data_IF_511075649637
#
_entry.id   IF_511075649637
#
_cell.length_a   1.000
_cell.length_b   1.000
_cell.length_c   1.000
_cell.angle_alpha   90.00
_cell.angle_beta   90.00
_cell.angle_gamma   90.00
#
_symmetry.space_group_name_H-M   'P 1'
#
loop_
_entity.id
_entity.type
_entity.pdbx_description
1 polymer ?
#
# COMPACT_ATOMS: atom_id res chain seq x y z
N UNK A 1 -15.93 7.48 12.41
CA UNK A 1 -16.08 6.25 11.46
C UNK A 1 -14.98 6.19 10.36
N UNK A 2 -13.45 5.58 10.33
CA UNK A 2 -13.45 5.90 9.01
C UNK A 2 -13.45 4.60 7.80
N UNK A 3 -13.56 4.95 6.58
CA UNK A 3 -12.85 4.17 5.94
C UNK A 3 -12.26 4.44 4.58
N UNK A 4 -11.97 2.92 4.16
CA UNK A 4 -11.13 2.95 2.79
C UNK A 4 -12.15 3.65 1.68
N UNK A 5 -11.14 3.96 0.78
CA UNK A 5 -11.78 4.71 -0.22
C UNK A 5 -11.07 4.33 -1.49
N UNK A 6 -9.84 3.81 -1.24
CA UNK A 6 -8.92 3.69 -2.42
C UNK A 6 -8.55 1.62 -2.44
N UNK A 7 -8.12 1.01 -3.17
CA UNK A 7 -7.40 -0.28 -3.07
C UNK A 7 -6.54 -0.46 -2.27
N UNK A 8 -6.74 -1.34 -1.19
CA UNK A 8 -5.90 -1.82 -0.09
C UNK A 8 -5.31 -0.52 0.78
N UNK A 9 -6.08 0.12 0.63
CA UNK A 9 -5.76 1.62 1.85
C UNK A 9 -5.72 1.23 3.58
N UNK A 10 -5.81 -0.60 3.45
CA UNK A 10 -6.42 -0.49 4.92
C UNK A 10 -5.17 0.23 6.03
N UNK A 11 -3.87 0.43 5.69
CA UNK A 11 -3.06 0.38 6.50
C UNK A 11 -3.13 2.26 6.76
N UNK A 12 -3.56 2.82 5.55
CA UNK A 12 -3.24 4.04 5.89
C UNK A 12 -5.03 4.79 6.10
N UNK A 13 -5.77 3.98 6.07
CA UNK A 13 -7.30 4.39 7.46
C UNK A 13 -6.80 3.88 8.65
N UNK A 14 -6.14 2.41 8.77
CA UNK A 14 -5.90 2.32 10.17
C UNK A 14 -4.43 3.87 10.97
N UNK A 15 -3.93 4.47 9.95
CA UNK A 15 -2.96 5.31 10.61
C UNK A 15 -4.01 6.46 10.14
N UNK A 16 -5.11 6.84 9.63
CA UNK A 16 -6.17 7.97 9.73
C UNK A 16 -6.81 7.75 11.29
N UNK A 17 -6.93 6.50 11.92
CA UNK A 17 -7.91 6.33 13.12
C UNK A 17 -6.71 6.24 14.13
N UNK A 18 -5.42 6.26 13.89
CA UNK A 18 -4.80 6.25 15.22
C UNK A 18 -4.41 8.23 15.36
N UNK A 19 -4.51 8.72 14.26
CA UNK A 19 -4.30 10.50 14.32
C UNK A 19 -5.73 10.88 14.90
N UNK A 20 -7.31 10.28 14.35
CA UNK A 20 -7.77 10.94 15.55
C UNK A 20 -7.78 10.80 16.58
N UNK A 21 -7.54 9.83 17.19
CA UNK A 21 -6.88 10.14 19.10
C UNK A 21 -5.85 11.13 19.54
N UNK A 22 -5.57 11.69 18.78
CA UNK A 22 -4.47 12.61 18.50
C UNK A 22 -5.24 14.34 18.10
N UNK A 23 -6.37 14.14 17.99
CA UNK A 23 -7.04 15.32 17.44
C UNK A 23 -6.83 15.83 15.93
N UNK A 24 -6.80 14.53 15.37
CA UNK A 24 -6.55 15.46 13.55
C UNK A 24 -7.41 14.64 13.06
N UNK A 25 -8.12 15.23 12.70
CA UNK A 25 -9.43 14.80 11.38
C UNK A 25 -8.70 14.47 10.40
N UNK A 26 -8.47 13.37 9.39
CA UNK A 26 -7.96 12.91 8.49
C UNK A 26 -8.39 11.70 7.80
N UNK A 27 -9.03 11.28 6.11
CA UNK A 27 -9.30 10.40 5.73
C UNK A 27 -7.80 9.53 5.00
N UNK A 28 -7.88 8.82 4.97
CA UNK A 28 -6.69 8.06 4.14
C UNK A 28 -6.32 8.78 2.83
N UNK A 29 -7.03 9.19 1.69
CA UNK A 29 -7.11 10.13 0.45
C UNK A 29 -6.20 11.02 0.88
N UNK A 30 -6.48 12.01 2.15
CA UNK A 30 -6.21 13.13 2.43
C UNK A 30 -4.45 13.17 2.77
N UNK A 31 -4.54 11.65 3.39
CA UNK A 31 -2.74 11.30 3.95
C UNK A 31 -2.06 10.87 2.48
N UNK A 32 -2.84 9.89 1.83
CA UNK A 32 -2.08 9.85 0.26
C UNK A 32 -1.83 11.15 -0.27
N UNK A 33 -2.19 12.17 -0.82
CA UNK A 33 -2.15 13.21 -1.41
C UNK A 33 -1.47 14.22 -0.87
N UNK A 34 -1.30 14.60 0.28
CA UNK A 34 -0.19 15.62 1.37
C UNK A 34 0.47 14.89 1.30
N UNK A 35 1.34 13.28 1.12
CA UNK A 35 2.16 13.16 1.24
C UNK A 35 3.36 12.95 0.29
N UNK A 36 2.09 13.27 -1.16
CA UNK A 36 2.82 13.12 -2.34
C UNK A 36 2.53 12.08 -2.74
N UNK A 37 1.92 10.75 -2.42
CA UNK A 37 2.07 9.35 -2.77
C UNK A 37 1.55 8.98 -4.45
N UNK A 38 0.88 9.41 -4.69
CA UNK A 38 0.89 9.43 -6.60
C UNK A 38 1.88 9.42 -6.80
N UNK A 39 3.01 9.69 -7.01
CA UNK A 39 4.20 10.29 -7.29
C UNK A 39 5.60 9.85 -6.81
N UNK A 40 5.59 8.80 -5.55
CA UNK A 40 6.32 7.61 -5.37
C UNK A 40 6.08 6.30 -5.86
N UNK A 41 7.02 5.66 -6.43
CA UNK A 41 7.94 4.32 -7.03
C UNK A 41 8.97 3.98 -5.93
N UNK A 42 8.97 2.65 -5.43
CA UNK A 42 9.87 2.24 -4.57
C UNK A 42 10.63 0.67 -5.35
N UNK A 43 11.78 0.33 -5.10
CA UNK A 43 12.17 -1.14 -5.06
C UNK A 43 12.89 -1.38 -3.95
N UNK A 44 12.12 -2.64 -3.56
CA UNK A 44 12.46 -2.91 -2.34
C UNK A 44 12.49 -4.40 -2.66
N UNK A 45 14.21 -5.01 -1.93
CA UNK A 45 14.55 -6.63 -2.47
C UNK A 45 13.98 -6.40 -4.36
N UNK A 46 13.16 -7.38 -4.66
CA UNK A 46 12.56 -7.50 -5.74
C UNK A 46 11.29 -7.47 -6.02
N UNK A 47 10.91 -6.71 -5.00
CA UNK A 47 9.78 -5.76 -5.24
C UNK A 47 9.61 -4.37 -5.66
N UNK A 48 8.60 -4.59 -6.89
CA UNK A 48 8.15 -3.19 -7.40
C UNK A 48 7.28 -2.40 -6.72
N UNK A 49 7.06 -1.53 -5.43
CA UNK A 49 6.09 -0.52 -5.35
C UNK A 49 5.61 0.79 -5.39
N UNK A 50 4.03 0.80 -5.48
CA UNK A 50 3.38 1.91 -5.63
C UNK A 50 2.26 2.27 -4.89
N UNK A 51 1.84 3.21 -4.98
CA UNK A 51 0.33 3.34 -4.18
C UNK A 51 0.36 2.71 -2.40
N UNK A 52 -0.62 2.57 -2.22
CA UNK A 52 -0.81 1.31 -1.07
C UNK A 52 0.23 0.99 -0.32
N UNK A 53 0.79 0.18 -1.15
CA UNK A 53 2.41 -0.54 -0.87
C UNK A 53 3.40 0.09 -0.35
N UNK A 54 3.50 1.27 -0.29
CA UNK A 54 4.46 2.40 0.11
C UNK A 54 3.83 2.68 1.41
N UNK A 55 3.98 2.01 2.68
CA UNK A 55 3.54 1.88 4.39
C UNK A 55 4.66 1.94 5.09
N UNK A 56 4.75 1.90 6.07
CA UNK A 56 4.88 1.80 7.50
C UNK A 56 5.60 3.12 7.63
N UNK A 57 6.35 3.48 8.35
CA UNK A 57 7.65 4.32 9.19
C UNK A 57 7.90 5.22 8.33
N UNK A 58 8.90 4.35 6.90
CA UNK A 58 9.82 4.85 6.05
C UNK A 58 8.24 5.97 5.25
N UNK A 59 7.43 5.61 4.83
CA UNK A 59 6.13 6.30 4.28
C UNK A 59 5.42 6.93 4.67
N UNK A 60 5.02 6.67 5.82
CA UNK A 60 4.13 7.25 6.74
C UNK A 60 4.68 8.89 7.11
N UNK A 61 5.70 8.64 7.15
CA UNK A 61 6.56 9.67 8.25
C UNK A 61 6.50 10.87 6.98
N UNK A 62 6.34 10.87 6.17
CA UNK A 62 6.73 11.69 4.86
C UNK A 62 5.44 12.63 5.37
N UNK A 63 4.08 12.22 5.28
CA UNK A 63 2.37 13.01 6.21
C UNK A 63 2.96 13.45 7.48
N UNK A 64 3.45 12.69 8.57
CA UNK A 64 3.58 13.32 9.68
C UNK A 64 4.84 13.95 10.95
N UNK A 65 5.82 13.99 9.81
CA UNK A 65 7.11 14.45 10.34
C UNK A 65 6.86 16.34 10.07
N UNK A 66 5.55 16.59 8.98
CA UNK A 66 5.59 18.13 8.92
C UNK A 66 4.45 18.69 10.33
N UNK A 67 3.99 17.08 11.09
CA UNK A 67 2.61 17.88 11.95
C UNK A 67 3.32 17.38 13.03
N UNK A 68 5.06 17.27 13.22
CA UNK A 68 5.55 17.16 14.59
C UNK A 68 5.26 15.81 15.32
N UNK A 69 4.86 14.54 14.12
CA UNK A 69 4.50 13.36 14.56
C UNK A 69 5.61 12.38 13.74
N UNK A 70 5.88 11.01 14.33
CA UNK A 70 5.94 9.74 13.51
C UNK A 70 5.38 8.73 14.24
N UNK A 71 5.49 7.88 12.97
CA UNK A 71 5.23 6.27 13.38
C UNK A 71 6.78 5.81 14.10
N UNK A 72 6.74 5.14 14.70
CA UNK A 72 7.55 4.33 15.65
C UNK A 72 6.32 2.85 15.51
N UNK A 73 8.04 2.24 14.61
CA UNK A 73 7.99 0.56 14.30
C UNK A 73 8.00 -0.22 15.21
N UNK A 74 7.58 -1.08 16.29
CA UNK A 74 8.59 -2.24 16.99
C UNK A 74 8.04 -3.62 16.63
N UNK A 75 8.98 -4.50 16.88
CA UNK A 75 9.13 -5.74 16.08
C UNK A 75 9.00 -6.41 17.89
N UNK A 76 7.66 -7.33 17.57
CA UNK A 76 6.76 -7.96 19.02
C UNK A 76 6.81 -9.77 18.66
N UNK A 77 7.80 -10.29 19.23
CA UNK A 77 7.25 -11.40 19.68
C UNK A 77 5.43 -11.91 20.12
N UNK A 78 5.57 -12.70 19.06
CA UNK A 78 4.09 -13.24 18.72
C UNK A 78 3.31 -13.62 20.27
N UNK A 79 4.02 -14.39 21.18
CA UNK A 79 3.93 -14.88 22.49
C UNK A 79 3.78 -13.25 23.38
N UNK A 80 4.79 -12.44 22.93
CA UNK A 80 4.38 -11.08 24.14
C UNK A 80 3.56 -9.71 23.66
N UNK A 81 2.62 -10.41 22.32
CA UNK A 81 2.45 -9.37 21.46
C UNK A 81 0.88 -9.27 22.56
N UNK A 82 0.36 -10.10 23.31
CA UNK A 82 -1.18 -9.63 23.85
C UNK A 82 -0.72 -8.99 25.49
N UNK A 83 0.37 -9.03 25.64
CA UNK A 83 0.99 -7.98 26.90
C UNK A 83 1.01 -6.50 26.09
N UNK A 84 1.69 -6.75 25.31
CA UNK A 84 2.49 -5.30 24.64
C UNK A 84 0.91 -4.60 24.65
N UNK A 85 -0.10 -5.06 23.09
CA UNK A 85 -1.02 -4.46 23.10
C UNK A 85 -1.70 -3.63 24.17
N UNK A 86 -2.02 -4.62 25.58
CA UNK A 86 -2.43 -3.70 26.40
C UNK A 86 -1.82 -2.43 26.94
N UNK A 87 -0.50 -2.69 26.85
CA UNK A 87 0.47 -1.83 27.42
C UNK A 87 0.28 -0.22 26.69
N UNK A 88 0.36 -0.26 25.12
CA UNK A 88 0.87 0.11 23.99
C UNK A 88 -0.66 0.69 23.14
N UNK A 89 -1.67 1.04 23.60
CA UNK A 89 -3.05 1.25 22.89
C UNK A 89 -2.98 3.21 22.75
N UNK A 90 -3.55 3.90 21.62
CA UNK A 90 -3.79 2.44 20.53
C UNK A 90 -2.78 2.70 20.02
N UNK A 91 -2.83 1.14 19.10
CA UNK A 91 -1.63 0.82 17.92
C UNK A 91 -2.48 0.23 17.05
N UNK A 92 -1.52 0.11 15.60
CA UNK A 92 -1.48 -0.91 14.68
C UNK A 92 -0.56 -1.72 14.49
N UNK A 93 -1.19 -2.58 13.59
CA UNK A 93 -0.67 -4.35 13.44
C UNK A 93 -1.48 -4.44 12.19
N UNK A 94 -0.58 -5.30 11.35
CA UNK A 94 -0.93 -6.64 10.15
C UNK A 94 -1.60 -7.95 10.79
N UNK A 95 -2.62 -7.97 10.90
CA UNK A 95 -3.64 -9.58 10.96
C UNK A 95 -3.71 -10.40 9.62
N UNK A 96 -3.66 -11.55 10.01
CA UNK A 96 -4.02 -12.77 8.45
C UNK A 96 -5.40 -12.66 8.64
N UNK A 97 -6.50 -12.40 7.72
CA UNK A 97 -7.57 -12.77 7.77
C UNK A 97 -7.81 -14.36 6.93
N UNK A 98 -8.69 -14.77 7.24
CA UNK A 98 -8.71 -16.56 6.50
C UNK A 98 -9.90 -15.78 5.10
N UNK A 99 -10.42 -15.14 4.96
CA UNK A 99 -10.97 -14.20 4.04
C UNK A 99 -10.15 -13.62 3.06
N UNK A 100 -9.30 -12.73 3.14
CA UNK A 100 -8.36 -11.86 2.80
C UNK A 100 -6.80 -12.55 2.64
N UNK A 101 -6.12 -12.23 1.29
CA UNK A 101 -4.65 -13.14 0.69
C UNK A 101 -3.96 -12.14 1.37
N UNK A 102 -2.87 -12.48 2.40
CA UNK A 102 -2.12 -11.50 2.92
C UNK A 102 -2.39 -10.82 4.43
N UNK A 103 -1.58 -9.81 4.53
CA UNK A 103 -2.34 -8.85 6.09
C UNK A 103 -3.08 -7.89 6.03
N UNK A 104 -4.15 -7.64 6.55
CA UNK A 104 -4.84 -6.32 6.81
C UNK A 104 -4.60 -5.84 8.07
N UNK A 105 -4.69 -4.65 7.79
CA UNK A 105 -4.00 -3.52 9.06
C UNK A 105 -5.01 -3.14 9.82
N UNK A 106 -5.66 -3.21 11.31
CA UNK A 106 -6.08 -2.90 12.02
C UNK A 106 -5.54 -2.27 13.21
N UNK A 107 -6.53 -1.22 14.01
CA UNK A 107 -5.79 -0.71 15.21
C UNK A 107 -6.53 -0.58 16.25
N UNK A 108 -5.92 -1.50 17.47
CA UNK A 108 -5.92 -1.92 18.85
C UNK A 108 -6.03 -1.21 19.75
N UNK A 109 -7.99 -0.70 20.17
CA UNK A 109 -8.14 0.28 20.67
C UNK A 109 -8.60 0.11 22.08
N UNK A 110 -8.80 -1.18 22.43
CA UNK A 110 -9.19 -1.81 23.83
C UNK A 110 -9.13 -3.18 23.94
N UNK A 111 -8.94 -3.78 25.59
CA UNK A 111 -9.14 -4.91 25.55
C UNK A 111 -10.60 -4.69 27.00
N UNK A 112 -11.46 -6.04 26.39
CA UNK A 112 -12.84 -6.21 27.12
C UNK A 112 -12.79 -7.99 27.17
N UNK A 113 -12.49 -8.28 28.05
CA UNK A 113 -12.12 -10.02 27.69
C UNK A 113 -11.78 -10.63 26.55
N UNK A 114 -11.58 -9.75 25.27
CA UNK A 114 -11.10 -9.65 24.50
C UNK A 114 -10.41 -8.45 23.82
N UNK A 115 -9.54 -8.88 22.74
CA UNK A 115 -9.03 -7.71 21.95
C UNK A 115 -9.92 -7.30 21.23
N UNK A 116 -9.79 -5.60 21.17
CA UNK A 116 -10.87 -5.17 20.21
C UNK A 116 -10.09 -4.22 19.54
N UNK A 117 -10.38 -4.96 18.09
CA UNK A 117 -9.61 -3.91 16.77
C UNK A 117 -10.42 -2.86 16.35
N UNK A 118 -10.25 -1.55 15.58
CA UNK A 118 -11.16 -0.75 14.54
C UNK A 118 -10.57 -2.03 13.16
N UNK A 119 -11.45 -1.87 12.22
CA UNK A 119 -10.73 -2.96 10.70
C UNK A 119 -11.33 -1.73 9.85
N UNK A 120 -10.43 -1.05 9.30
CA UNK A 120 -10.50 -0.35 8.20
C UNK A 120 -11.26 -1.43 7.09
N UNK A 121 -12.22 -0.91 6.72
CA UNK A 121 -13.18 -1.45 5.75
C UNK A 121 -13.52 -0.44 4.76
N UNK A 122 -14.17 -0.69 3.24
CA UNK A 122 -15.08 0.23 2.63
C UNK A 122 -16.28 0.89 3.52
N UNK A 123 -17.10 2.08 2.77
CA UNK A 123 -18.55 2.01 3.48
C UNK A 123 -19.18 1.09 2.75
N UNK A 124 -20.28 0.44 3.31
CA UNK A 124 -21.30 0.33 3.01
C UNK A 124 -20.40 -1.21 2.46
N UNK A 125 -19.44 -1.74 2.74
CA UNK A 125 -19.25 -3.50 2.52
C UNK A 125 -19.98 -4.35 3.55
N UNK A 126 -20.66 -3.96 4.12
CA UNK A 126 -21.21 -4.75 5.56
C UNK A 126 -19.89 -5.47 6.19
N UNK A 127 -19.06 -5.49 6.00
CA UNK A 127 -17.94 -5.94 7.09
C UNK A 127 -18.42 -5.03 8.52
N UNK A 128 -18.20 -5.64 9.59
CA UNK A 128 -17.87 -5.22 10.80
C UNK A 128 -17.06 -4.38 10.87
N UNK A 129 -17.04 -2.98 11.36
CA UNK A 129 -16.04 -1.70 11.39
C UNK A 129 -15.05 -2.46 12.97
N UNK A 130 -15.72 -3.31 13.63
CA UNK A 130 -14.45 -3.69 14.35
C UNK A 130 -14.54 -5.51 14.89
N UNK A 131 -13.39 -5.90 15.30
CA UNK A 131 -12.77 -7.20 15.23
C UNK A 131 -12.54 -7.17 16.93
N UNK A 132 -13.66 -8.15 17.33
CA UNK A 132 -12.75 -8.80 18.77
C UNK A 132 -12.06 -10.06 18.64
N UNK A 133 -10.88 -10.56 19.35
CA UNK A 133 -10.49 -11.70 19.35
C UNK A 133 -9.87 -12.52 20.38
N UNK A 134 -9.96 -13.39 20.85
CA UNK A 134 -9.69 -14.19 21.99
C UNK A 134 -8.17 -13.67 21.72
N UNK A 135 -7.49 -14.58 22.99
CA UNK A 135 -5.85 -14.26 22.52
C UNK A 135 -5.42 -15.47 21.65
N UNK A 136 -6.06 -16.58 21.70
CA UNK A 136 -5.65 -17.89 20.84
C UNK A 136 -5.64 -17.24 19.41
N UNK A 137 -7.02 -17.15 19.19
CA UNK A 137 -7.31 -16.31 17.99
C UNK A 137 -6.23 -15.27 17.18
N UNK A 138 -5.73 -13.73 18.44
CA UNK A 138 -5.12 -13.37 17.91
C UNK A 138 -3.81 -13.61 17.57
N UNK A 139 -3.14 -14.63 18.04
CA UNK A 139 -2.06 -15.39 18.16
C UNK A 139 -1.87 -16.16 16.89
N UNK A 140 -3.25 -16.48 16.57
CA UNK A 140 -3.85 -17.31 15.35
C UNK A 140 -3.38 -16.70 13.66
N UNK A 141 -3.64 -15.44 14.43
CA UNK A 141 -4.25 -14.38 13.07
C UNK A 141 -2.64 -13.50 12.65
N UNK A 142 -1.61 -14.19 13.88
CA UNK A 142 0.18 -13.62 13.41
C UNK A 142 1.28 -14.38 13.01
N UNK A 143 2.41 -13.97 12.48
CA UNK A 143 3.56 -14.66 12.43
C UNK A 143 4.16 -14.59 13.64
N UNK A 144 5.10 -15.29 13.89
CA UNK A 144 6.14 -15.48 14.75
C UNK A 144 6.60 -14.22 15.38
N UNK A 145 6.47 -12.90 14.57
CA UNK A 145 7.18 -11.71 14.64
C UNK A 145 6.21 -10.82 14.32
N UNK A 146 5.91 -9.50 14.62
CA UNK A 146 4.77 -8.61 14.17
C UNK A 146 5.46 -7.57 14.29
N UNK A 147 5.22 -6.58 13.39
CA UNK A 147 5.62 -4.87 13.35
C UNK A 147 4.27 -4.63 13.97
N UNK A 148 4.02 -3.60 15.25
CA UNK A 148 3.72 -2.89 15.78
C UNK A 148 3.81 -1.35 15.15
N UNK A 149 3.09 -0.78 15.36
CA UNK A 149 3.29 0.90 14.93
C UNK A 149 2.22 1.66 16.17
N UNK A 150 3.11 2.49 16.37
CA UNK A 150 2.67 3.76 17.46
C UNK A 150 3.06 5.11 16.79
N UNK A 151 1.63 6.03 17.04
CA UNK A 151 2.51 7.80 16.62
C UNK A 151 3.12 8.08 18.11
N UNK A 152 4.35 8.80 17.38
CA UNK A 152 5.10 9.32 18.82
C UNK A 152 5.01 10.77 18.45
N UNK A 153 5.22 11.67 19.48
CA UNK A 153 5.30 13.15 19.06
C UNK A 153 6.56 13.56 19.06
N UNK A 154 6.91 14.56 17.99
CA UNK A 154 8.29 15.39 17.84
C UNK A 154 7.82 16.52 17.10
N UNK A 155 9.64 16.87 17.05
CA UNK A 155 9.71 17.98 16.31
C UNK A 155 9.84 18.32 15.55
N UNK A 156 8.34 18.97 14.58
CA UNK A 156 7.99 19.27 13.06
C UNK A 156 9.68 19.09 12.02
N UNK A 157 9.25 18.42 10.67
CA UNK A 157 11.05 18.75 10.08
C UNK A 157 9.95 18.72 8.84
N UNK A 158 10.59 19.47 8.08
CA UNK A 158 10.38 19.30 6.27
C UNK A 158 11.17 18.34 5.66
N UNK A 159 9.90 17.20 4.87
CA UNK A 159 10.64 16.07 4.19
C UNK A 159 10.67 16.83 2.53
N UNK A 160 11.66 15.84 2.08
CA UNK A 160 12.39 16.33 0.72
C UNK A 160 11.56 15.18 -0.10
N UNK A 161 10.66 15.67 -0.66
CA UNK A 161 10.01 14.84 -1.86
C UNK A 161 10.66 15.12 -3.14
N UNK A 162 11.71 16.11 -3.51
CA UNK A 162 11.92 16.01 -4.84
C UNK A 162 12.90 14.82 -4.85
N UNK A 163 13.91 14.34 -3.99
CA UNK A 163 14.44 14.06 -3.95
C UNK A 163 14.10 12.42 -4.25
N UNK A 164 12.75 11.89 -3.75
CA UNK A 164 11.92 10.70 -3.37
C UNK A 164 11.50 10.62 -5.44
N UNK A 165 10.48 11.65 -5.69
CA UNK A 165 10.34 11.71 -7.15
C UNK A 165 11.57 11.75 -7.92
N UNK A 166 12.72 12.24 -7.57
CA UNK A 166 13.90 12.04 -8.53
C UNK A 166 13.92 9.89 -8.82
N UNK A 167 14.12 9.45 -7.80
CA UNK A 167 14.04 8.20 -7.40
C UNK A 167 13.31 7.25 -8.20
N UNK A 168 11.82 7.64 -7.96
CA UNK A 168 10.91 7.34 -8.40
C UNK A 168 10.67 7.26 -10.08
N UNK A 169 11.30 8.37 -10.53
CA UNK A 169 11.25 8.12 -12.10
C UNK A 169 12.44 7.08 -12.82
N UNK A 170 13.80 6.79 -11.85
CA UNK A 170 14.43 5.49 -12.30
C UNK A 170 13.75 3.78 -12.25
N UNK A 171 13.10 3.89 -10.52
CA UNK A 171 12.10 2.79 -10.59
C UNK A 171 11.12 2.38 -11.64
N UNK A 172 10.59 3.66 -12.45
CA UNK A 172 9.48 3.54 -13.02
C UNK A 172 10.05 2.71 -15.05
N UNK A 173 11.68 3.01 -14.82
CA UNK A 173 12.28 2.44 -15.97
C UNK A 173 12.70 1.35 -15.82
N UNK A 174 13.20 1.09 -14.57
CA UNK A 174 13.65 -0.07 -14.27
C UNK A 174 12.52 -0.88 -13.98
N UNK A 175 11.91 -0.79 -13.28
CA UNK A 175 10.47 -1.70 -13.79
C UNK A 175 9.87 -2.15 -15.26
N UNK A 176 9.93 -1.11 -16.07
CA UNK A 176 9.42 -1.19 -16.92
C UNK A 176 10.52 -2.52 -18.25
N UNK A 177 11.70 -1.83 -17.93
CA UNK A 177 12.60 -2.97 -18.74
C UNK A 177 12.76 -4.32 -17.93
N UNK A 178 11.92 -4.64 -17.23
CA UNK A 178 11.93 -5.65 -16.34
C UNK A 178 10.67 -6.78 -16.56
N UNK A 179 9.67 -5.38 -16.65
CA UNK A 179 8.50 -6.30 -17.29
C UNK A 179 8.60 -6.74 -18.97
N UNK A 180 9.61 -6.04 -19.81
CA UNK A 180 9.92 -6.46 -21.13
C UNK A 180 10.44 -7.42 -21.30
N UNK A 181 11.53 -7.43 -20.18
CA UNK A 181 12.23 -8.61 -20.08
C UNK A 181 11.48 -10.06 -19.74
N UNK A 182 10.40 -10.01 -18.73
CA UNK A 182 9.84 -11.15 -18.47
C UNK A 182 8.34 -11.24 -19.45
N UNK A 183 7.97 -10.28 -20.01
CA UNK A 183 6.78 -11.02 -21.09
C UNK A 183 7.39 -11.40 -22.40
N UNK A 184 8.86 -11.51 -23.05
CA UNK A 184 9.27 -11.76 -24.02
C UNK A 184 9.61 -13.38 -23.97
N UNK A 185 9.44 -13.98 -22.64
CA UNK A 185 9.74 -15.61 -22.57
C UNK A 185 8.06 -16.06 -21.87
N UNK A 186 8.17 -17.29 -22.20
CA UNK A 186 6.98 -18.20 -21.28
C UNK A 186 7.31 -18.49 -19.93
N UNK A 187 6.51 -18.47 -19.02
CA UNK A 187 6.73 -18.73 -17.43
C UNK A 187 6.13 -19.84 -17.36
N UNK A 188 5.95 -20.51 -15.62
CA UNK A 188 5.49 -21.34 -15.38
C UNK A 188 4.08 -20.58 -15.08
N UNK A 189 2.43 -20.99 -14.61
CA UNK A 189 1.53 -20.39 -14.04
C UNK A 189 1.73 -19.56 -12.62
N UNK A 190 2.76 -20.54 -11.62
CA UNK A 190 3.02 -19.89 -10.58
C UNK A 190 4.19 -18.59 -10.37
N UNK A 191 4.71 -18.40 -11.71
CA UNK A 191 5.65 -17.56 -11.77
C UNK A 191 5.03 -16.33 -12.32
N UNK A 192 4.19 -16.34 -13.25
CA UNK A 192 3.31 -15.65 -13.37
C UNK A 192 2.28 -14.78 -12.12
N UNK A 193 1.83 -15.80 -10.58
CA UNK A 193 1.20 -15.16 -9.93
C UNK A 193 2.55 -14.62 -9.05
N UNK A 194 3.33 -15.20 -8.72
CA UNK A 194 5.00 -14.59 -8.12
C UNK A 194 5.04 -12.75 -8.83
N UNK A 195 4.93 -12.71 -9.68
CA UNK A 195 5.61 -11.37 -11.04
C UNK A 195 4.13 -10.42 -10.65
N UNK A 196 2.89 -10.50 -10.62
CA UNK A 196 1.73 -9.75 -10.05
C UNK A 196 1.53 -9.10 -9.45
N UNK A 197 2.42 -9.47 -8.54
CA UNK A 197 2.35 -8.50 -7.24
C UNK A 197 3.70 -7.98 -7.13
N UNK A 198 5.14 -9.16 -7.71
CA UNK A 198 6.27 -8.38 -7.36
C UNK A 198 6.64 -6.94 -8.80
N UNK A 199 6.25 -7.09 -9.78
CA UNK A 199 6.65 -6.70 -10.87
C UNK A 199 5.67 -5.81 -11.60
N UNK A 200 4.29 -6.31 -11.69
CA UNK A 200 3.08 -5.50 -12.47
C UNK A 200 2.44 -4.66 -11.58
N UNK A 201 1.76 -5.18 -10.46
CA UNK A 201 1.16 -4.38 -8.89
C UNK A 201 1.67 -2.88 -9.43
N UNK A 202 2.95 -2.35 -9.14
CA UNK A 202 3.12 -0.77 -9.41
C UNK A 202 2.55 0.16 -10.22
N UNK A 203 2.79 -0.54 -11.70
CA UNK A 203 2.65 0.48 -12.63
C UNK A 203 0.46 -0.29 -13.40
N UNK A 204 0.63 -1.37 -12.92
CA UNK A 204 -1.22 -1.45 -13.94
C UNK A 204 -1.80 -1.91 -12.65
N UNK A 205 -1.78 -2.04 -11.28
CA UNK A 205 -2.83 -1.98 -10.44
C UNK A 205 -2.99 -0.60 -9.44
N UNK A 206 -1.98 -0.48 -8.51
CA UNK A 206 -1.59 0.66 -7.58
C UNK A 206 -1.27 1.85 -8.38
N UNK A 207 -0.30 2.17 -9.24
CA UNK A 207 -0.31 3.42 -10.04
C UNK A 207 -1.15 4.06 -11.03
N UNK A 208 -2.62 2.86 -11.28
CA UNK A 208 -3.47 3.12 -12.04
C UNK A 208 -4.62 3.93 -10.46
N UNK A 209 -4.44 3.41 -9.84
CA UNK A 209 -5.26 3.90 -8.42
C UNK A 209 -4.80 5.65 -7.85
N UNK A 210 -3.32 5.50 -7.97
CA UNK A 210 -2.73 6.84 -7.54
C UNK A 210 -2.95 7.86 -8.63
N UNK A 211 -3.17 7.56 -9.70
CA UNK A 211 -3.04 8.30 -11.24
C UNK A 211 -4.84 8.65 -10.55
N UNK A 212 -5.75 8.13 -10.46
CA UNK A 212 -6.63 8.55 -10.30
C UNK A 212 -7.49 9.12 -9.18
N UNK A 213 -6.60 9.19 -7.80
CA UNK A 213 -6.93 9.57 -6.83
C UNK A 213 -5.78 11.16 -7.17
N UNK A 214 -4.94 11.46 -7.60
CA UNK A 214 -4.32 12.49 -8.23
C UNK A 214 -5.19 13.85 -9.14
N UNK A 215 -6.28 12.69 -9.79
CA UNK A 215 -6.97 13.29 -10.60
C UNK A 215 -6.63 13.48 -12.46
N UNK A 216 -5.97 12.36 -12.49
CA UNK A 216 -4.99 12.17 -14.07
C UNK A 216 -5.74 10.77 -14.35
N UNK A 217 -7.11 10.97 -14.52
CA UNK A 217 -8.56 10.39 -15.22
C UNK A 217 -7.74 9.98 -16.94
N UNK A 218 -7.33 10.88 -17.19
CA UNK A 218 -7.01 10.35 -18.70
C UNK A 218 -6.19 9.39 -18.99
N UNK A 219 -4.79 9.45 -18.17
CA UNK A 219 -3.93 8.81 -18.42
C UNK A 219 -3.86 7.34 -17.42
N UNK A 220 -4.71 7.03 -16.27
CA UNK A 220 -5.35 6.04 -15.80
C UNK A 220 -6.06 5.17 -16.53
N UNK A 221 -7.18 5.96 -17.54
CA UNK A 221 -7.73 5.38 -18.45
C UNK A 221 -6.78 4.42 -19.30
N UNK A 222 -6.43 5.22 -19.93
CA UNK A 222 -5.09 4.61 -20.43
C UNK A 222 -4.72 2.97 -20.51
N UNK A 223 -4.10 3.11 -19.07
CA UNK A 223 -3.52 2.55 -18.14
C UNK A 223 -4.49 1.01 -17.88
N UNK A 224 -5.83 1.66 -17.62
CA UNK A 224 -7.03 0.22 -17.71
C UNK A 224 -7.03 -0.20 -18.73
N UNK A 225 -6.74 0.24 -19.88
CA UNK A 225 -6.80 -0.72 -21.26
C UNK A 225 -5.94 -1.58 -20.47
N UNK A 226 -4.59 -1.63 -20.63
CA UNK A 226 -3.44 -2.60 -20.52
C UNK A 226 -3.56 -3.33 -19.78
N UNK A 227 -3.99 -2.79 -18.24
CA UNK A 227 -4.23 -3.94 -17.28
C UNK A 227 -5.56 -4.73 -17.52
N UNK A 228 -6.52 -4.33 -17.93
CA UNK A 228 -7.51 -5.42 -18.67
C UNK A 228 -7.10 -6.31 -20.14
N UNK A 229 -6.49 -6.18 -20.65
CA UNK A 229 -5.42 -7.41 -21.08
C UNK A 229 -4.88 -8.35 -20.41
N UNK A 230 -4.09 -7.47 -19.76
CA UNK A 230 -2.83 -8.29 -18.58
C UNK A 230 -3.70 -9.28 -17.18
N UNK A 231 -4.82 -8.89 -17.15
CA UNK A 231 -5.45 -9.35 -15.89
C UNK A 231 -6.60 -10.76 -16.79
N UNK A 232 -6.95 -10.52 -18.29
CA UNK A 232 -7.55 -11.26 -19.32
C UNK A 232 -6.30 -12.24 -19.11
N UNK A 233 -5.29 -12.34 -19.44
CA UNK A 233 -4.15 -13.50 -19.36
C UNK A 233 -4.11 -14.24 -18.04
N UNK A 234 -4.48 -12.99 -16.96
CA UNK A 234 -4.28 -13.92 -16.30
C UNK A 234 -5.06 -14.29 -15.05
N UNK A 235 -6.34 -14.54 -15.76
CA UNK A 235 -7.19 -15.30 -15.47
C UNK A 235 -7.42 -16.37 -16.50
N UNK A 236 -6.81 -16.27 -17.62
CA UNK A 236 -7.09 -17.79 -19.00
C UNK A 236 -5.90 -18.76 -18.23
N UNK A 237 -5.54 -19.88 -19.22
CA UNK A 237 -4.66 -20.66 -18.90
C UNK A 237 -3.18 -20.17 -18.70
N UNK A 238 -3.08 -18.75 -19.18
CA UNK A 238 -1.67 -18.43 -19.24
C UNK A 238 -0.38 -18.95 -19.87
N UNK A 239 -1.15 -19.93 -21.29
CA UNK A 239 0.12 -20.85 -21.77
C UNK A 239 0.20 -19.41 -23.05
N UNK A 240 1.52 -19.37 -23.55
CA UNK A 240 2.49 -18.29 -24.45
C UNK A 240 3.12 -17.57 -23.49
N UNK A 241 3.23 -16.23 -24.41
CA UNK A 241 4.31 -14.95 -24.49
C UNK A 241 3.01 -14.04 -23.35
N UNK A 242 3.41 -13.62 -22.41
CA UNK A 242 2.62 -12.21 -22.30
C UNK A 242 2.74 -10.81 -22.99
N UNK A 243 3.99 -10.80 -23.39
CA UNK A 243 3.92 -9.90 -24.90
C UNK A 243 2.70 -10.62 -26.30
N UNK A 244 2.26 -11.08 -26.04
CA UNK A 244 1.18 -11.63 -27.05
C UNK A 244 -0.08 -10.77 -26.48
N UNK A 245 -0.42 -10.66 -25.47
CA UNK A 245 -1.28 -10.34 -24.77
C UNK A 245 -1.40 -8.63 -24.51
N UNK A 246 -0.39 -7.99 -24.08
CA UNK A 246 -0.21 -7.24 -23.65
C UNK A 246 0.82 -6.15 -24.75
N UNK A 247 0.64 -4.88 -25.09
CA UNK A 247 1.02 -4.02 -26.18
C UNK A 247 2.41 -3.19 -25.30
N UNK A 248 3.49 -4.03 -25.05
CA UNK A 248 4.95 -3.07 -24.24
C UNK A 248 5.04 -1.95 -24.56
N UNK A 249 5.05 -1.57 -26.09
CA UNK A 249 5.44 -0.13 -26.69
C UNK A 249 4.24 0.78 -25.90
N UNK A 250 2.68 0.30 -26.14
CA UNK A 250 2.08 1.58 -25.56
C UNK A 250 2.81 1.27 -23.82
N UNK A 251 2.44 0.24 -22.85
CA UNK A 251 3.06 0.45 -21.70
C UNK A 251 4.25 1.34 -21.90
N UNK A 252 5.12 1.38 -22.14
CA UNK A 252 6.55 1.76 -22.28
C UNK A 252 6.20 2.94 -22.49
N UNK A 253 5.47 3.61 -23.55
CA UNK A 253 5.29 5.09 -23.93
C UNK A 253 3.89 6.12 -22.47
N UNK A 254 3.54 5.01 -21.96
CA UNK A 254 2.15 5.50 -20.81
C UNK A 254 3.37 5.41 -19.61
N UNK A 255 4.48 4.96 -19.08
CA UNK A 255 5.32 4.91 -18.12
C UNK A 255 6.04 5.94 -18.08
N UNK A 256 6.63 6.64 -19.55
CA UNK A 256 6.69 7.69 -20.01
C UNK A 256 6.17 8.80 -19.68
N UNK A 257 5.32 8.91 -19.99
CA UNK A 257 4.27 9.92 -19.78
C UNK A 257 4.14 9.78 -18.02
N UNK A 258 3.81 9.29 -17.18
CA UNK A 258 3.55 8.85 -15.91
C UNK A 258 4.90 9.70 -15.09
N UNK A 259 5.88 9.48 -15.85
CA UNK A 259 7.58 9.71 -15.44
C UNK A 259 7.20 11.38 -15.78
N UNK A 260 7.05 12.12 -16.75
CA UNK A 260 6.71 12.54 -17.31
C UNK A 260 5.96 13.95 -15.99
N UNK A 261 4.66 13.59 -15.81
CA UNK A 261 3.68 14.29 -14.94
C UNK A 261 4.72 13.94 -13.09
N UNK A 262 5.39 13.15 -13.20
CA UNK A 262 6.50 13.14 -11.51
C UNK A 262 7.32 14.33 -11.56
N UNK A 263 7.45 14.89 -13.01
CA UNK A 263 8.59 15.50 -13.35
C UNK A 263 7.75 16.99 -13.00
N UNK A 264 6.96 17.05 -13.63
CA UNK A 264 6.16 18.59 -13.63
C UNK A 264 5.30 18.52 -12.28
N UNK A 265 4.91 17.36 -11.57
CA UNK A 265 4.90 18.26 -9.89
C UNK A 265 6.11 18.35 -8.92
N UNK A 266 7.50 18.19 -9.62
CA UNK A 266 8.50 18.51 -8.87
C UNK A 266 8.50 20.30 -8.72
N UNK A 267 7.84 21.20 -9.43
CA UNK A 267 7.87 22.31 -9.66
C UNK A 267 6.59 23.40 -9.16
N UNK A 268 5.81 22.49 -8.74
CA UNK A 268 4.77 22.91 -8.10
C UNK A 268 4.61 22.93 -6.87
#
# INVERSE_FOLDING_TARGET
MKYMHFNSSCSYTALAMLLEEKGINTEDTEIALEMGLPWFFAKEGDEYLAGPMLQGAKWFDLYLYPKGLCLQEESVDKKHLPEYLKNHKPCMLGIKRTEITGKHAVVFHEYNERYCFFNPTKEGSGQPAEIALAEEELLDSIEDTVMVGHLKEQEPQSVNLNKLREESTQVIRGNMSEIEAFCTITHKPQEYDEALNKLFRALLLDGITMLELAGESKLAAKFKSIQKDFLDFMRGERTGLLADAISLDKLSKLAEQYILLIKTEQYE
#
